data_IF_907025129818
#
_entry.id   IF_907025129818
#
_cell.length_a   1.000
_cell.length_b   1.000
_cell.length_c   1.000
_cell.angle_alpha   90.00
_cell.angle_beta   90.00
_cell.angle_gamma   90.00
#
_symmetry.space_group_name_H-M   'P 1'
#
loop_
_entity.id
_entity.type
_entity.pdbx_description
1 polymer ?
#
# COMPACT_ATOMS: atom_id res chain seq x y z
N UNK A 1 6.26 21.53 -33.05
CA UNK A 1 6.70 20.19 -32.55
C UNK A 1 6.92 20.63 -30.86
N UNK A 2 6.38 20.08 -29.70
CA UNK A 2 6.66 19.70 -28.54
C UNK A 2 5.59 18.49 -28.43
N UNK A 3 6.97 17.42 -27.70
CA UNK A 3 5.91 16.12 -27.58
C UNK A 3 4.95 16.09 -26.47
N UNK A 4 3.81 15.24 -26.66
CA UNK A 4 2.83 14.90 -25.81
C UNK A 4 3.59 14.15 -24.93
N UNK A 5 3.30 14.59 -23.74
CA UNK A 5 3.49 13.81 -22.24
C UNK A 5 3.05 12.60 -22.19
N UNK A 6 3.94 11.54 -22.49
CA UNK A 6 3.74 10.35 -23.16
C UNK A 6 3.62 9.44 -21.77
N UNK A 7 2.32 9.72 -21.22
CA UNK A 7 1.62 8.76 -19.45
C UNK A 7 2.44 7.54 -19.42
N UNK A 8 3.34 7.06 -18.95
CA UNK A 8 4.20 6.47 -18.49
C UNK A 8 3.92 5.13 -18.18
N UNK A 9 3.54 4.21 -18.47
CA UNK A 9 2.33 3.14 -18.76
C UNK A 9 3.07 2.41 -17.29
N UNK A 10 2.78 2.36 -15.92
CA UNK A 10 3.21 1.62 -15.10
C UNK A 10 3.22 0.63 -15.46
N UNK A 11 5.03 -0.42 -14.84
CA UNK A 11 4.97 -1.81 -16.18
C UNK A 11 4.19 -2.73 -15.10
N UNK A 12 3.42 -3.56 -15.94
CA UNK A 12 2.40 -4.44 -15.24
C UNK A 12 3.44 -5.84 -14.92
N UNK A 13 3.21 -6.25 -13.76
CA UNK A 13 4.41 -7.36 -13.07
C UNK A 13 3.10 -8.56 -13.18
N UNK A 14 3.33 -9.50 -13.76
CA UNK A 14 3.00 -10.73 -14.04
C UNK A 14 3.50 -12.04 -12.84
N UNK A 15 2.66 -12.71 -12.12
CA UNK A 15 3.04 -13.33 -11.20
C UNK A 15 2.24 -14.21 -10.27
N UNK A 16 2.32 -14.90 -9.10
CA UNK A 16 1.49 -15.73 -7.94
C UNK A 16 0.91 -15.03 -6.70
N UNK A 17 -0.38 -14.03 -7.04
CA UNK A 17 -0.66 -14.03 -5.77
C UNK A 17 -0.53 -14.10 -4.21
N UNK A 18 0.06 -13.45 -3.49
CA UNK A 18 0.10 -14.11 -1.97
C UNK A 18 -0.63 -14.60 -1.37
N UNK A 19 -1.87 -13.98 -1.45
CA UNK A 19 -3.38 -14.29 -1.17
C UNK A 19 -3.84 -15.63 -1.41
N UNK A 20 -4.70 -15.52 -2.34
CA UNK A 20 -5.34 -16.83 -3.36
C UNK A 20 -4.39 -17.51 -3.76
N UNK A 21 -3.15 -17.53 -4.32
CA UNK A 21 -2.49 -18.70 -4.86
C UNK A 21 -2.26 -18.48 -6.42
N UNK A 22 -3.22 -18.18 -6.93
CA UNK A 22 -3.45 -18.11 -8.62
C UNK A 22 -2.03 -17.42 -9.19
N UNK A 23 -1.87 -18.37 -10.00
CA UNK A 23 -0.61 -18.52 -11.18
C UNK A 23 -0.72 -17.33 -11.93
N UNK A 24 0.30 -16.59 -12.81
CA UNK A 24 0.22 -15.70 -14.38
C UNK A 24 -0.79 -15.17 -13.67
N UNK A 25 -0.76 -14.24 -13.24
CA UNK A 25 -1.85 -12.82 -12.50
C UNK A 25 -1.27 -11.39 -12.38
N UNK A 26 -2.00 -10.69 -12.73
CA UNK A 26 -1.33 -9.39 -12.96
C UNK A 26 -1.36 -8.87 -11.73
N UNK A 27 -0.53 -8.51 -10.48
CA UNK A 27 -0.02 -8.37 -9.42
C UNK A 27 0.01 -6.73 -9.18
N UNK A 28 -0.89 -6.26 -8.48
CA UNK A 28 -1.06 -4.95 -7.86
C UNK A 28 0.08 -4.53 -6.97
N UNK A 29 0.99 -3.12 -6.79
CA UNK A 29 1.45 -2.45 -5.80
C UNK A 29 0.59 -2.96 -4.62
N UNK A 30 0.81 -3.78 -3.71
CA UNK A 30 0.08 -3.61 -2.70
C UNK A 30 1.12 -3.37 -1.20
N UNK A 31 0.75 -2.44 -0.75
CA UNK A 31 1.43 -2.05 1.17
C UNK A 31 2.26 -3.77 1.58
N UNK A 32 3.41 -3.49 1.88
CA UNK A 32 3.34 -4.51 2.91
C UNK A 32 3.24 -4.34 4.56
N UNK A 33 3.46 -3.16 4.68
CA UNK A 33 2.42 -3.04 6.28
C UNK A 33 1.30 -2.13 5.92
N UNK A 34 -0.24 -2.52 6.88
CA UNK A 34 -1.09 -1.73 6.25
C UNK A 34 -1.14 -0.34 6.17
N UNK A 35 -1.72 0.18 5.71
CA UNK A 35 -1.64 1.65 5.18
C UNK A 35 -2.09 2.55 6.28
N UNK A 36 -3.13 1.62 7.55
CA UNK A 36 -3.44 2.18 8.66
C UNK A 36 -2.56 2.52 9.73
N UNK A 37 -1.10 1.75 9.75
CA UNK A 37 -0.18 2.08 9.77
C UNK A 37 0.84 2.91 10.07
N UNK A 38 0.82 3.37 8.60
CA UNK A 38 1.70 3.92 8.32
C UNK A 38 0.92 5.75 8.51
N UNK A 39 -0.51 5.55 8.32
CA UNK A 39 -1.27 6.96 8.90
C UNK A 39 -1.56 7.15 10.42
N UNK A 40 -1.36 6.27 11.02
CA UNK A 40 -1.41 6.08 12.74
C UNK A 40 0.26 6.60 12.93
N UNK A 41 1.35 6.07 12.04
CA UNK A 41 2.35 6.85 12.66
C UNK A 41 2.70 8.13 12.12
N UNK A 42 1.86 8.56 11.14
CA UNK A 42 1.78 9.91 10.70
C UNK A 42 0.94 10.84 11.29
N UNK A 43 0.21 10.66 12.09
CA UNK A 43 -0.48 11.36 13.01
C UNK A 43 0.40 11.99 13.88
N UNK A 44 1.00 11.72 14.47
CA UNK A 44 1.92 11.90 15.86
C UNK A 44 2.92 12.88 15.03
N UNK A 45 3.58 13.43 16.16
CA UNK A 45 4.46 14.85 15.71
C UNK A 45 5.71 14.22 15.95
N UNK A 46 6.58 14.56 15.00
CA UNK A 46 7.98 14.24 14.81
C UNK A 46 7.95 12.45 14.47
N UNK A 47 7.03 11.45 14.14
CA UNK A 47 7.19 10.46 13.60
C UNK A 47 7.19 10.18 12.45
N UNK A 48 8.17 9.63 11.71
CA UNK A 48 7.93 9.20 10.47
C UNK A 48 8.24 7.81 9.93
N UNK A 49 7.50 6.87 9.31
CA UNK A 49 8.38 5.80 8.30
C UNK A 49 9.62 6.38 7.50
N UNK A 50 10.73 5.71 7.70
CA UNK A 50 11.62 6.08 7.24
C UNK A 50 12.79 4.98 6.57
N UNK A 51 13.38 5.04 5.45
CA UNK A 51 14.25 3.75 5.28
C UNK A 51 15.15 3.44 5.88
N UNK A 52 15.63 2.18 6.45
CA UNK A 52 16.26 1.43 7.24
C UNK A 52 17.84 1.55 6.53
N UNK A 53 17.79 1.76 5.01
CA UNK A 53 19.52 1.78 4.71
C UNK A 53 19.85 3.27 4.65
N UNK A 54 18.14 4.46 4.86
CA UNK A 54 19.09 5.76 4.61
C UNK A 54 18.19 6.23 5.33
N UNK A 55 18.39 6.60 7.26
CA UNK A 55 17.34 7.38 7.97
C UNK A 55 17.10 8.66 7.25
N UNK A 56 17.43 9.93 6.18
CA UNK A 56 16.82 10.86 5.68
C UNK A 56 15.60 10.43 5.15
N UNK A 57 15.41 9.45 4.42
CA UNK A 57 14.46 9.11 3.03
C UNK A 57 13.16 8.82 4.25
N UNK A 58 11.90 9.79 4.19
CA UNK A 58 10.85 9.44 4.25
C UNK A 58 9.82 8.28 3.64
N UNK A 59 9.43 7.45 3.56
CA UNK A 59 8.01 6.55 3.02
C UNK A 59 6.79 7.10 3.42
N UNK A 60 6.51 8.45 3.00
CA UNK A 60 5.28 8.83 3.06
C UNK A 60 4.23 7.92 2.63
N UNK A 61 4.25 7.05 1.43
CA UNK A 61 3.13 6.24 1.64
C UNK A 61 3.37 4.92 1.38
N UNK A 62 4.43 4.72 2.29
CA UNK A 62 4.95 3.26 2.79
C UNK A 62 5.61 2.78 1.64
N UNK A 63 6.28 1.24 1.87
CA UNK A 63 6.91 -0.05 1.17
C UNK A 63 5.65 -0.62 0.76
N UNK A 64 5.58 -0.67 -0.94
CA UNK A 64 4.82 -1.30 -1.90
C UNK A 64 5.32 -2.42 -2.41
N UNK A 65 4.56 -3.81 -2.75
CA UNK A 65 5.50 -4.69 -3.71
C UNK A 65 4.35 -5.27 -4.52
N UNK A 66 4.78 -5.68 -5.51
CA UNK A 66 3.95 -6.39 -6.50
C UNK A 66 3.43 -7.99 -6.12
N UNK A 67 2.45 -8.23 -5.06
CA UNK A 67 1.85 -9.01 -4.23
C UNK A 67 0.63 -9.56 -4.18
N UNK A 68 -0.42 -8.96 -4.77
CA UNK A 68 -1.74 -9.43 -4.84
C UNK A 68 -2.35 -9.10 -6.33
N UNK A 69 -3.02 -10.29 -6.00
CA UNK A 69 -4.26 -9.92 -7.71
C UNK A 69 -4.85 -8.81 -7.25
N UNK A 70 -5.70 -8.03 -8.28
CA UNK A 70 -6.93 -6.99 -8.03
C UNK A 70 -7.90 -7.25 -7.42
N UNK A 71 -8.51 -8.42 -7.37
CA UNK A 71 -9.72 -8.98 -6.19
C UNK A 71 -9.46 -9.01 -4.67
N UNK A 72 -8.04 -9.57 -4.73
CA UNK A 72 -7.05 -9.76 -3.00
C UNK A 72 -6.84 -7.98 -2.59
N UNK A 73 -6.60 -7.56 -3.19
CA UNK A 73 -5.88 -6.06 -3.16
C UNK A 73 -7.13 -5.00 -2.73
N UNK A 74 -8.09 -5.62 -3.14
CA UNK A 74 -9.78 -4.67 -3.11
C UNK A 74 -10.39 -5.48 -1.82
N UNK A 75 -10.12 -7.02 -1.78
CA UNK A 75 -10.63 -7.22 -0.25
C UNK A 75 -10.08 -6.53 0.80
N UNK A 76 -8.69 -6.46 0.74
CA UNK A 76 -7.79 -6.03 1.99
C UNK A 76 -7.89 -5.03 2.11
N UNK A 77 -7.78 -3.87 1.28
CA UNK A 77 -8.29 -2.32 1.47
C UNK A 77 -10.09 -2.22 1.92
N UNK A 78 -11.17 -3.19 1.56
CA UNK A 78 -12.12 -2.96 2.45
C UNK A 78 -11.50 -3.50 3.46
N UNK A 79 -11.59 -4.62 3.72
CA UNK A 79 -11.29 -4.98 5.41
C UNK A 79 -10.41 -3.80 6.58
N UNK A 80 -9.74 -3.12 5.43
CA UNK A 80 -8.81 -2.28 6.56
C UNK A 80 -9.47 -1.24 6.69
N UNK A 81 -10.36 -0.61 5.67
CA UNK A 81 -11.57 0.50 5.78
C UNK A 81 -12.48 0.32 7.18
N UNK A 82 -12.72 -1.04 7.28
CA UNK A 82 -13.70 -1.58 8.13
C UNK A 82 -13.08 -1.75 9.34
N UNK A 83 -11.66 -1.82 9.47
CA UNK A 83 -11.26 -2.28 10.90
C UNK A 83 -10.82 -0.87 11.57
N UNK A 84 -10.90 0.09 10.78
CA UNK A 84 -10.48 1.34 11.19
C UNK A 84 -11.62 1.87 11.81
N UNK A 85 -13.13 1.85 10.90
CA UNK A 85 -13.63 2.52 11.13
C UNK A 85 -14.29 1.99 12.92
N UNK A 86 -13.94 0.48 12.84
CA UNK A 86 -14.49 -0.41 14.24
C UNK A 86 -13.18 0.00 15.47
N UNK A 87 -11.70 0.48 15.13
CA UNK A 87 -10.76 0.15 15.88
C UNK A 87 -11.31 2.26 16.48
N UNK A 88 -11.70 2.96 15.82
CA UNK A 88 -11.61 4.39 15.96
C UNK A 88 -12.85 4.51 16.89
N UNK A 89 -13.70 4.02 16.66
CA UNK A 89 -15.14 3.39 17.60
C UNK A 89 -14.70 3.07 19.11
N UNK A 90 -13.44 2.09 19.20
CA UNK A 90 -13.31 1.50 20.67
C UNK A 90 -12.32 2.25 21.03
N UNK A 91 -11.80 3.16 20.16
CA UNK A 91 -10.38 3.71 21.13
C UNK A 91 -11.31 5.25 21.65
N UNK A 92 -12.42 5.81 21.49
CA UNK A 92 -12.61 6.84 21.74
C UNK A 92 -13.81 6.95 22.90
N UNK A 93 -13.68 6.05 23.86
CA UNK A 93 -14.25 5.61 25.18
C UNK A 93 -12.90 5.40 26.19
#
# INVERSE_FOLDING_TARGET
MKERFRVMSKKKTVGKCALCKKKNIELRNSHIVPRLVYQRIKSHPNTRFRNIFSIKDIYQDGEKKPMLCAECEKFFNNYETTYILYFQLFTMN
#
